data_IF_950361592349
#
_entry.id   IF_950361592349
#
_cell.length_a   1.000
_cell.length_b   1.000
_cell.length_c   1.000
_cell.angle_alpha   90.00
_cell.angle_beta   90.00
_cell.angle_gamma   90.00
#
_symmetry.space_group_name_H-M   'P 1'
#
loop_
_entity.id
_entity.type
_entity.pdbx_description
1 polymer ?
#
# COMPACT_ATOMS: atom_id res chain seq x y z
N UNK A 1 -9.55 -28.27 51.45
CA UNK A 1 -8.13 -28.49 51.10
C UNK A 1 -8.07 -28.93 49.39
N UNK A 2 -7.71 -28.86 48.42
CA UNK A 2 -7.57 -27.70 47.60
C UNK A 2 -7.17 -27.97 46.11
N UNK A 3 -8.02 -27.53 45.54
CA UNK A 3 -8.76 -27.01 43.99
C UNK A 3 -7.24 -27.20 42.89
N UNK A 4 -7.35 -28.82 42.35
CA UNK A 4 -6.23 -28.56 41.11
C UNK A 4 -7.07 -28.49 40.32
N UNK A 5 -6.21 -26.65 39.66
CA UNK A 5 -6.43 -26.35 38.62
C UNK A 5 -5.80 -26.63 37.32
N UNK A 6 -6.13 -27.44 36.42
CA UNK A 6 -5.23 -27.77 34.94
C UNK A 6 -5.01 -25.98 34.11
N UNK A 7 -3.00 -25.91 34.59
CA UNK A 7 -2.61 -25.21 33.51
C UNK A 7 -2.99 -26.05 32.61
N UNK A 8 -3.80 -24.73 31.43
CA UNK A 8 -4.23 -25.59 30.35
C UNK A 8 -3.44 -23.78 29.36
N UNK A 9 -2.31 -24.25 28.81
CA UNK A 9 -2.37 -23.00 27.14
C UNK A 9 -1.71 -21.91 26.78
N UNK A 10 -1.24 -21.16 26.58
CA UNK A 10 -0.97 -20.53 25.49
C UNK A 10 -0.12 -19.89 25.44
N UNK A 11 1.01 -20.51 24.10
CA UNK A 11 2.04 -19.76 23.77
C UNK A 11 2.09 -19.49 22.68
N UNK A 12 1.81 -17.78 22.85
CA UNK A 12 1.62 -16.91 21.79
C UNK A 12 3.22 -16.53 21.21
N UNK A 13 3.00 -17.34 20.14
CA UNK A 13 3.92 -17.58 19.26
C UNK A 13 3.52 -16.31 17.64
N UNK A 14 4.77 -15.74 17.77
CA UNK A 14 4.64 -15.12 16.65
C UNK A 14 3.24 -13.82 16.44
N UNK A 15 4.13 -12.32 16.53
CA UNK A 15 3.47 -11.45 15.83
C UNK A 15 3.90 -11.39 14.51
N UNK A 16 3.41 -11.92 14.02
CA UNK A 16 3.46 -11.80 12.52
C UNK A 16 3.64 -10.35 11.88
N UNK A 17 4.62 -10.37 11.17
CA UNK A 17 4.86 -8.82 10.46
C UNK A 17 3.57 -8.32 9.82
N UNK A 18 2.63 -7.46 10.29
CA UNK A 18 1.85 -7.48 9.13
C UNK A 18 2.61 -5.76 9.47
N UNK A 19 3.10 -5.58 7.88
CA UNK A 19 3.00 -4.37 7.36
C UNK A 19 1.75 -3.95 7.46
N UNK A 20 1.97 -2.43 8.03
CA UNK A 20 0.46 -1.87 7.80
C UNK A 20 0.72 -1.57 6.39
N UNK A 21 -0.46 -1.80 5.95
CA UNK A 21 -1.45 -1.51 4.73
C UNK A 21 -1.84 -0.10 5.27
N UNK A 22 -1.15 0.76 5.53
CA UNK A 22 -1.22 2.15 5.76
C UNK A 22 -2.92 2.56 4.87
N UNK A 23 -4.23 2.43 5.52
CA UNK A 23 -5.24 2.45 5.02
C UNK A 23 -5.29 4.05 4.55
N UNK A 24 -4.53 4.65 3.82
CA UNK A 24 -4.81 5.96 3.32
C UNK A 24 -6.13 6.53 3.42
N UNK A 25 -5.92 7.25 4.14
CA UNK A 25 -7.36 8.09 4.33
C UNK A 25 -8.68 8.23 3.00
N UNK A 26 -7.52 8.87 2.12
CA UNK A 26 -8.10 8.96 1.08
C UNK A 26 -8.25 7.96 -0.06
N UNK A 27 -9.06 7.84 -0.79
CA UNK A 27 -8.88 6.57 -1.84
C UNK A 27 -7.87 7.16 -2.78
N UNK A 28 -6.44 6.43 -3.09
CA UNK A 28 -5.23 6.17 -4.28
C UNK A 28 -6.05 6.64 -5.49
N UNK A 29 -7.41 6.41 -5.86
CA UNK A 29 -7.72 6.91 -6.97
C UNK A 29 -9.14 6.37 -7.38
N UNK A 30 -9.51 6.77 -8.72
CA UNK A 30 -10.97 7.13 -9.16
C UNK A 30 -11.80 7.89 -8.24
N UNK A 31 -11.72 8.65 -7.15
CA UNK A 31 -12.82 9.34 -6.56
C UNK A 31 -11.96 10.90 -6.67
N UNK A 32 -13.15 11.89 -6.37
CA UNK A 32 -12.95 13.22 -6.10
C UNK A 32 -12.07 13.50 -5.02
N UNK A 33 -10.81 14.01 -4.72
CA UNK A 33 -9.91 14.39 -3.63
C UNK A 33 -9.40 13.00 -3.77
N UNK A 34 -8.93 11.77 -4.07
CA UNK A 34 -7.63 10.93 -4.44
C UNK A 34 -6.65 11.63 -4.69
N UNK A 35 -5.70 10.93 -4.54
CA UNK A 35 -4.18 11.19 -5.19
C UNK A 35 -4.08 11.24 -6.33
N UNK A 36 -4.67 10.38 -7.12
CA UNK A 36 -4.96 10.18 -8.67
C UNK A 36 -6.90 10.29 -9.54
N UNK A 37 -7.19 11.07 -9.21
CA UNK A 37 -8.41 11.31 -9.47
C UNK A 37 -9.24 10.52 -10.66
N UNK A 38 -8.33 10.80 -11.93
CA UNK A 38 -8.42 10.29 -12.92
C UNK A 38 -7.61 8.93 -13.68
N UNK A 39 -7.09 8.15 -13.04
CA UNK A 39 -6.23 7.79 -12.89
C UNK A 39 -7.39 5.75 -12.89
N UNK A 40 -7.03 5.30 -13.74
CA UNK A 40 -7.54 3.88 -14.01
C UNK A 40 -6.84 3.05 -12.80
N UNK A 41 -7.47 1.67 -12.28
CA UNK A 41 -6.85 0.77 -11.71
C UNK A 41 -5.58 0.07 -11.90
N UNK A 42 -5.40 -0.20 -13.17
CA UNK A 42 -3.65 -0.65 -13.87
C UNK A 42 -3.22 0.54 -14.19
N UNK A 43 -3.52 1.63 -14.41
CA UNK A 43 -2.10 2.80 -14.16
C UNK A 43 -1.67 2.96 -13.01
N UNK A 44 -2.29 2.82 -11.76
CA UNK A 44 -1.40 2.47 -10.46
C UNK A 44 -0.22 1.76 -10.08
N UNK A 45 0.62 1.58 -9.58
CA UNK A 45 1.68 0.66 -9.29
C UNK A 45 2.09 1.19 -8.01
N UNK A 46 2.67 0.70 -6.71
CA UNK A 46 2.94 0.69 -5.67
C UNK A 46 4.56 0.77 -6.45
N UNK A 47 5.39 1.73 -6.09
CA UNK A 47 6.83 1.32 -5.53
C UNK A 47 7.17 1.72 -4.74
N UNK A 48 8.29 0.71 -3.90
CA UNK A 48 8.79 1.41 -2.79
C UNK A 48 7.54 1.49 -1.66
N UNK A 49 6.07 0.93 -1.98
CA UNK A 49 4.83 1.34 -1.02
C UNK A 49 4.54 2.73 -1.44
N UNK A 50 5.35 3.36 -2.06
CA UNK A 50 4.73 4.62 -2.77
C UNK A 50 3.79 4.74 -3.86
N UNK A 51 2.41 5.20 -3.69
CA UNK A 51 1.53 4.76 -4.91
C UNK A 51 1.83 5.80 -5.98
N UNK A 52 2.03 5.27 -6.91
CA UNK A 52 2.60 5.84 -8.64
C UNK A 52 1.72 5.63 -9.53
N UNK A 53 1.08 7.27 -10.16
CA UNK A 53 0.54 6.76 -11.46
C UNK A 53 2.01 6.51 -12.64
N UNK A 54 1.43 5.29 -13.35
CA UNK A 54 2.40 4.89 -14.58
C UNK A 54 1.95 5.10 -16.15
N UNK A 55 2.39 4.74 -16.99
CA UNK A 55 2.06 5.04 -18.15
C UNK A 55 2.54 4.02 -19.21
N UNK A 56 1.84 3.26 -19.57
CA UNK A 56 2.17 2.12 -20.20
C UNK A 56 3.68 3.08 -21.49
N UNK A 57 4.67 2.49 -21.76
CA UNK A 57 5.38 2.40 -22.70
C UNK A 57 5.81 1.52 -23.53
N UNK A 58 4.85 1.84 -24.88
CA UNK A 58 5.45 0.35 -26.24
C UNK A 58 6.95 0.35 -26.52
N UNK A 59 7.43 1.32 -26.03
CA UNK A 59 8.89 0.97 -26.82
C UNK A 59 9.53 -0.19 -25.64
N UNK A 60 9.56 -0.09 -24.12
CA UNK A 60 10.27 -1.12 -23.46
C UNK A 60 9.10 -2.02 -22.91
N UNK A 61 7.73 -2.18 -23.62
CA UNK A 61 6.75 -2.73 -23.51
C UNK A 61 6.41 -2.60 -21.83
N UNK A 62 6.44 -1.78 -21.15
CA UNK A 62 6.80 -1.80 -20.10
C UNK A 62 5.92 -0.41 -19.21
N UNK A 63 5.99 -0.27 -17.43
CA UNK A 63 4.25 0.33 -16.98
C UNK A 63 6.01 1.29 -16.62
N UNK A 64 6.51 2.77 -16.85
CA UNK A 64 7.02 3.70 -16.32
C UNK A 64 6.50 4.51 -15.50
N UNK A 65 6.51 4.35 -13.89
CA UNK A 65 5.92 5.91 -13.58
C UNK A 65 6.32 7.14 -13.95
N UNK A 66 5.51 7.80 -13.83
CA UNK A 66 5.46 9.74 -14.04
C UNK A 66 4.98 10.72 -12.90
N UNK A 67 4.30 9.96 -12.09
CA UNK A 67 3.97 10.70 -10.81
C UNK A 67 3.80 10.04 -9.42
N UNK A 68 4.76 9.80 -8.21
CA UNK A 68 3.97 9.19 -7.59
C UNK A 68 4.11 10.00 -6.55
N UNK A 69 2.61 9.68 -5.19
CA UNK A 69 2.38 10.13 -4.33
C UNK A 69 2.96 9.75 -3.15
N UNK A 70 3.84 10.59 -2.61
CA UNK A 70 4.78 10.38 -1.43
C UNK A 70 4.00 11.18 -0.61
N UNK A 71 4.05 11.13 0.81
CA UNK A 71 3.56 11.70 2.09
C UNK A 71 2.83 13.09 2.37
N UNK A 72 1.73 12.33 1.48
CA UNK A 72 0.80 13.93 1.16
C UNK A 72 0.98 14.76 0.02
N UNK A 73 2.11 14.70 -0.92
CA UNK A 73 2.38 15.01 -2.25
C UNK A 73 2.38 14.67 -3.57
N UNK A 74 2.69 14.99 -4.66
CA UNK A 74 2.65 14.31 -5.86
C UNK A 74 3.73 14.75 -5.96
N UNK A 75 5.14 13.74 -6.00
CA UNK A 75 6.39 14.09 -6.24
C UNK A 75 6.08 13.63 -8.05
N UNK A 76 6.73 14.46 -8.85
CA UNK A 76 7.12 14.38 -10.21
C UNK A 76 8.10 12.45 -10.31
N UNK A 77 7.95 11.91 -11.25
CA UNK A 77 8.79 10.32 -10.79
C UNK A 77 10.01 10.60 -11.26
N UNK A 78 11.23 10.90 -10.27
CA UNK A 78 12.69 10.87 -10.70
C UNK A 78 12.77 9.98 -11.38
N UNK A 79 13.26 10.08 -12.98
CA UNK A 79 13.71 9.16 -13.73
C UNK A 79 14.97 8.26 -13.16
#
# INVERSE_FOLDING_TARGET
MKRIAMLAGAGLMALGSISPVIAQPNPIQGTPGSLFPYAAPHEIMFVDGVPCRTVYDSTTNSRVPVACADTGSIVGAVK
#
